data_IF_522154718690
#
_entry.id   IF_522154718690
#
_cell.length_a   1.000
_cell.length_b   1.000
_cell.length_c   1.000
_cell.angle_alpha   90.00
_cell.angle_beta   90.00
_cell.angle_gamma   90.00
#
_symmetry.space_group_name_H-M   'P 1'
#
loop_
_entity.id
_entity.type
_entity.pdbx_description
1 polymer ?
#
# COMPACT_ATOMS: atom_id res chain seq x y z
N UNK A 1 -27.78 3.51 10.34
CA UNK A 1 -26.96 2.58 10.95
C UNK A 1 -26.50 2.51 9.39
N UNK A 2 -27.11 1.90 8.55
CA UNK A 2 -27.06 1.36 7.19
C UNK A 2 -26.56 1.74 6.55
N UNK A 3 -26.76 3.50 5.88
CA UNK A 3 -26.40 4.36 5.37
C UNK A 3 -24.81 4.90 5.42
N UNK A 4 -24.71 4.89 6.27
CA UNK A 4 -23.35 4.93 7.52
C UNK A 4 -22.20 4.05 7.11
N UNK A 5 -22.33 2.48 7.51
CA UNK A 5 -21.83 1.27 7.16
C UNK A 5 -21.94 1.37 5.49
N UNK A 6 -22.65 1.51 4.63
CA UNK A 6 -22.41 1.30 3.04
C UNK A 6 -21.05 2.32 2.50
N UNK A 7 -21.44 3.71 3.14
CA UNK A 7 -20.71 4.92 2.74
C UNK A 7 -19.16 4.26 3.14
N UNK A 8 -18.95 3.90 4.14
CA UNK A 8 -17.96 3.50 5.13
C UNK A 8 -16.95 2.13 3.92
N UNK A 9 -17.65 1.72 3.59
CA UNK A 9 -17.49 0.61 2.70
C UNK A 9 -16.97 0.89 1.20
N UNK A 10 -17.99 2.11 0.91
CA UNK A 10 -17.18 2.59 -0.70
C UNK A 10 -16.28 3.59 -0.32
N UNK A 11 -15.97 4.14 0.81
CA UNK A 11 -14.92 4.94 1.23
C UNK A 11 -13.31 4.54 1.12
N UNK A 12 -13.50 3.28 2.07
CA UNK A 12 -12.74 1.94 1.90
C UNK A 12 -12.11 1.67 1.05
N UNK A 13 -12.99 1.42 0.11
CA UNK A 13 -12.69 0.61 -1.22
C UNK A 13 -11.67 1.50 -2.03
N UNK A 14 -12.36 3.03 -2.18
CA UNK A 14 -11.84 4.14 -2.80
C UNK A 14 -10.23 4.11 -2.22
N UNK A 15 -10.68 4.53 -1.34
CA UNK A 15 -9.30 4.07 -0.40
C UNK A 15 -7.97 3.57 -1.01
N UNK A 16 -8.41 2.10 -0.58
CA UNK A 16 -7.34 1.16 -1.03
C UNK A 16 -7.05 1.33 -2.40
N UNK A 17 -8.15 1.57 -3.37
CA UNK A 17 -7.70 1.86 -4.75
C UNK A 17 -6.39 3.02 -5.30
N UNK A 18 -6.63 3.94 -4.79
CA UNK A 18 -5.61 4.97 -4.35
C UNK A 18 -4.16 4.40 -3.72
N UNK A 19 -4.36 4.10 -2.53
CA UNK A 19 -2.79 3.49 -1.97
C UNK A 19 -2.07 2.62 -2.78
N UNK A 20 -2.84 1.44 -3.56
CA UNK A 20 -2.16 0.85 -4.23
C UNK A 20 -2.09 1.37 -5.71
N UNK A 21 -2.35 2.28 -6.52
CA UNK A 21 -2.16 2.95 -7.19
C UNK A 21 -0.97 3.93 -6.69
N UNK A 22 -0.70 4.62 -5.58
CA UNK A 22 0.25 5.14 -5.66
C UNK A 22 1.13 4.27 -5.03
N UNK A 23 1.31 3.02 -4.83
CA UNK A 23 2.35 1.93 -4.72
C UNK A 23 2.84 1.46 -6.45
N UNK A 24 2.00 1.63 -7.22
CA UNK A 24 2.06 1.24 -8.69
C UNK A 24 3.29 2.31 -9.30
N UNK A 25 2.68 3.62 -8.89
CA UNK A 25 2.82 4.34 -9.70
C UNK A 25 4.41 5.06 -8.76
N UNK A 26 4.61 5.16 -7.64
CA UNK A 26 6.29 4.94 -7.81
C UNK A 26 6.79 3.83 -7.85
N UNK A 27 6.32 2.36 -7.91
CA UNK A 27 7.64 1.50 -8.42
C UNK A 27 7.48 1.68 -9.54
N UNK A 28 6.42 2.01 -10.83
CA UNK A 28 7.07 2.83 -11.95
C UNK A 28 8.33 3.80 -12.02
N UNK A 29 8.07 4.78 -11.27
CA UNK A 29 9.02 6.12 -11.45
C UNK A 29 10.58 4.97 -10.72
N UNK A 30 10.21 4.38 -9.99
CA UNK A 30 11.89 3.96 -9.67
C UNK A 30 12.55 3.21 -10.54
N UNK A 31 11.33 1.95 -11.53
CA UNK A 31 12.12 1.61 -12.52
C UNK A 31 12.01 2.64 -13.70
N UNK A 32 11.62 2.95 -14.04
CA UNK A 32 12.27 4.33 -15.25
C UNK A 32 13.05 4.93 -14.95
N UNK A 33 13.57 5.26 -13.68
CA UNK A 33 14.96 5.91 -13.58
C UNK A 33 15.94 5.28 -13.01
N UNK A 34 16.09 4.00 -12.63
CA UNK A 34 17.07 2.63 -12.82
C UNK A 34 17.60 2.48 -13.85
N UNK A 35 19.11 2.71 -13.73
CA UNK A 35 19.79 2.54 -14.90
C UNK A 35 20.28 1.34 -14.38
N UNK A 36 20.03 0.04 -14.22
CA UNK A 36 20.82 -1.15 -14.08
C UNK A 36 22.36 -0.71 -14.54
N UNK A 37 23.45 -1.58 -12.93
CA UNK A 37 24.85 -1.19 -13.20
C UNK A 37 25.48 -2.63 -13.91
N UNK A 38 25.08 -3.11 -15.21
CA UNK A 38 25.51 -3.96 -15.87
C UNK A 38 26.91 -4.68 -15.73
N UNK A 39 27.38 -3.95 -15.83
CA UNK A 39 29.28 -3.57 -15.66
C UNK A 39 29.67 -4.24 -14.33
N UNK A 40 29.27 -4.32 -13.37
CA UNK A 40 28.99 -4.72 -11.62
C UNK A 40 28.23 -6.24 -11.96
N UNK A 41 27.37 -6.39 -12.60
CA UNK A 41 26.53 -7.55 -12.49
C UNK A 41 27.34 -9.08 -13.29
N UNK A 42 28.11 -8.57 -13.71
CA UNK A 42 28.82 -9.67 -14.75
C UNK A 42 30.54 -10.06 -13.88
N UNK A 43 30.61 -9.07 -13.10
CA UNK A 43 31.70 -9.55 -12.54
C UNK A 43 31.38 -10.99 -11.92
N UNK A 44 32.86 -11.77 -11.73
CA UNK A 44 32.51 -13.07 -11.45
C UNK A 44 32.87 -13.28 -9.86
N UNK A 45 31.22 -12.98 -8.78
CA UNK A 45 31.37 -12.85 -7.73
C UNK A 45 31.32 -14.30 -7.55
N UNK A 46 32.53 -14.96 -6.34
CA UNK A 46 32.69 -16.30 -6.40
C UNK A 46 31.19 -17.01 -5.33
N UNK A 47 30.38 -16.10 -4.98
CA UNK A 47 29.01 -16.71 -4.38
C UNK A 47 27.76 -16.58 -5.16
N UNK A 48 28.06 -16.69 -6.63
CA UNK A 48 26.55 -16.31 -7.16
C UNK A 48 25.53 -17.41 -7.25
N UNK A 49 26.21 -18.77 -7.23
CA UNK A 49 25.18 -19.73 -7.16
C UNK A 49 24.13 -19.73 -5.77
N UNK A 50 24.87 -19.15 -4.68
CA UNK A 50 23.51 -19.01 -3.88
C UNK A 50 22.44 -17.43 -3.64
N UNK A 51 22.90 -16.58 -4.80
CA UNK A 51 22.14 -15.56 -4.80
C UNK A 51 21.21 -14.98 -5.53
N UNK A 52 20.87 -16.17 -6.45
CA UNK A 52 19.61 -16.44 -7.04
C UNK A 52 18.18 -16.58 -6.31
N UNK A 53 18.16 -15.82 -5.21
CA UNK A 53 17.18 -15.63 -4.19
C UNK A 53 16.29 -14.50 -5.08
N UNK A 54 15.38 -14.42 -6.47
CA UNK A 54 14.72 -13.64 -7.10
C UNK A 54 13.66 -12.50 -5.69
N UNK A 55 13.93 -11.47 -5.60
CA UNK A 55 13.95 -10.91 -4.64
C UNK A 55 13.48 -10.91 -3.35
N UNK A 56 13.68 -11.62 -1.83
CA UNK A 56 12.72 -12.00 -0.98
C UNK A 56 12.38 -10.87 -0.40
N UNK A 57 11.76 -10.17 -1.21
CA UNK A 57 11.09 -8.98 -0.53
C UNK A 57 10.01 -9.72 1.06
N UNK A 58 10.35 -9.49 1.94
CA UNK A 58 10.18 -10.31 3.29
C UNK A 58 8.59 -9.14 3.09
N UNK A 59 7.35 -9.42 2.72
CA UNK A 59 6.64 -9.30 3.07
C UNK A 59 5.60 -9.70 4.24
N UNK A 60 5.84 -8.80 5.37
CA UNK A 60 5.00 -9.55 6.75
C UNK A 60 3.68 -9.92 6.87
N UNK A 61 3.02 -9.47 6.03
CA UNK A 61 1.57 -10.01 5.21
C UNK A 61 1.65 -10.28 3.69
N UNK A 62 1.17 -12.08 3.26
CA UNK A 62 0.63 -11.45 1.89
C UNK A 62 -0.30 -11.01 1.63
N UNK A 63 -0.46 -10.88 -0.24
CA UNK A 63 -1.50 -9.34 -0.38
C UNK A 63 -2.85 -9.40 -0.33
N UNK A 64 -3.21 -11.03 0.04
CA UNK A 64 -4.67 -11.22 1.08
C UNK A 64 -4.14 -9.87 2.56
N UNK A 65 -3.17 -10.32 2.89
CA UNK A 65 -3.77 -9.59 4.79
C UNK A 65 -3.17 -7.90 4.21
N UNK A 66 -2.23 -7.53 3.43
CA UNK A 66 -2.35 -6.43 3.52
C UNK A 66 -3.62 -5.48 2.46
N UNK A 67 -4.13 -6.08 1.65
CA UNK A 67 -5.62 -5.47 1.71
C UNK A 67 -6.43 -5.30 2.61
N UNK A 68 -6.47 -6.56 3.24
CA UNK A 68 -7.51 -6.83 4.54
C UNK A 68 -7.27 -5.05 5.29
N UNK A 69 -6.00 -5.48 5.72
CA UNK A 69 -5.24 -3.62 6.71
C UNK A 69 -6.08 -2.67 5.57
N UNK A 70 -5.65 -2.24 4.59
CA UNK A 70 -6.12 -1.24 3.92
C UNK A 70 -7.78 -0.76 3.82
N UNK A 71 -8.37 -1.97 3.97
CA UNK A 71 -9.68 -2.16 3.97
C UNK A 71 -10.19 -1.50 5.45
N UNK A 72 -9.39 -2.07 6.63
CA UNK A 72 -9.68 -1.81 7.99
C UNK A 72 -9.19 -0.38 8.18
N UNK A 73 -8.22 0.01 8.18
CA UNK A 73 -7.74 1.19 7.83
C UNK A 73 -8.58 2.33 7.05
N UNK A 74 -9.14 2.43 6.10
CA UNK A 74 -10.08 3.00 5.21
C UNK A 74 -11.33 3.21 6.07
N UNK A 75 -11.96 2.34 6.57
CA UNK A 75 -13.18 1.96 7.26
C UNK A 75 -13.26 3.03 8.61
N UNK A 76 -12.19 2.87 9.30
CA UNK A 76 -11.97 3.61 10.63
C UNK A 76 -11.55 4.74 10.24
N UNK A 77 -10.74 5.56 9.40
CA UNK A 77 -10.72 6.95 9.27
C UNK A 77 -11.99 7.82 8.83
N UNK A 78 -12.93 7.09 8.02
CA UNK A 78 -14.01 6.93 7.66
C UNK A 78 -14.88 7.55 9.11
N UNK A 79 -15.06 6.23 10.11
CA UNK A 79 -15.64 6.38 10.94
C UNK A 79 -14.70 7.92 12.08
N UNK A 80 -13.55 7.85 12.33
CA UNK A 80 -12.96 8.93 13.19
C UNK A 80 -13.33 10.61 12.61
N UNK A 81 -13.06 10.44 11.34
CA UNK A 81 -13.47 11.60 10.20
C UNK A 81 -14.99 11.90 10.23
N UNK A 82 -15.81 11.08 10.84
CA UNK A 82 -16.99 11.49 10.64
C UNK A 82 -17.71 11.83 12.28
N UNK A 83 -16.93 11.52 13.62
CA UNK A 83 -17.18 11.84 14.69
C UNK A 83 -16.37 12.35 14.94
N UNK A 84 -15.00 13.04 14.05
CA UNK A 84 -14.62 14.79 14.56
C UNK A 84 -15.53 15.64 14.50
N UNK A 85 -16.01 15.33 12.75
CA UNK A 85 -16.69 16.28 11.95
C UNK A 85 -18.32 16.70 13.19
N UNK A 86 -18.62 15.81 13.55
CA UNK A 86 -19.68 15.69 14.27
C UNK A 86 -19.88 16.28 15.41
N UNK A 87 -18.33 16.10 16.54
CA UNK A 87 -18.19 16.88 17.36
C UNK A 87 -17.54 18.41 16.97
N UNK A 88 -17.01 18.92 16.27
CA UNK A 88 -17.12 19.96 15.58
C UNK A 88 -18.28 21.18 15.32
N UNK A 89 -18.94 20.62 14.64
CA UNK A 89 -20.44 21.46 14.58
C UNK A 89 -21.09 21.28 15.29
N UNK A 90 -21.20 20.56 16.77
CA UNK A 90 -22.24 20.72 17.69
C UNK A 90 -21.29 22.05 18.64
N UNK A 91 -20.22 22.25 18.38
CA UNK A 91 -19.70 23.11 19.37
C UNK A 91 -19.18 24.73 18.95
N UNK A 92 -19.82 24.23 17.48
CA UNK A 92 -20.34 25.87 17.26
C UNK A 92 -21.95 26.10 16.84
#
# INVERSE_FOLDING_TARGET
MKRTIIQSIIFSIIFTVLYFGVQVGLGAYQTLNYVPDIINAYQPVDNLEHKVAFGYTTRPFGIIGEITISVLIGMSIFILGKLVYKKFIRKS
#
